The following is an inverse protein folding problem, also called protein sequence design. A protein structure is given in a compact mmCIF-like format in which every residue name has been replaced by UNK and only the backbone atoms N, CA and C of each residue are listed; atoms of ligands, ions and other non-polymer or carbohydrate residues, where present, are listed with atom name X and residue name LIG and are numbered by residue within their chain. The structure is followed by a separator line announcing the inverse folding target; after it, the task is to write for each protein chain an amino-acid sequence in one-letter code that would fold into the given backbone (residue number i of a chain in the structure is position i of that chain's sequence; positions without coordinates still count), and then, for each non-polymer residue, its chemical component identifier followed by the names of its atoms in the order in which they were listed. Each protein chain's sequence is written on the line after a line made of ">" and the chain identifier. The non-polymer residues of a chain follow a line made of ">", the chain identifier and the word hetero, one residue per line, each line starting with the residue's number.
data_IF_015151478371
#
_entry.id   IF_015151478371
#
_cell.length_a   1.000
_cell.length_b   1.000
_cell.length_c   1.000
_cell.angle_alpha   90.00
_cell.angle_beta   90.00
_cell.angle_gamma   90.00
#
_symmetry.space_group_name_H-M   'P 1'
#
loop_
_entity.id
_entity.type
_entity.pdbx_description
1 polymer ?
#
# COMPACT_ATOMS: atom_id res chain seq x y z
N UNK A 1 -12.68 -9.33 -3.31
CA UNK A 1 -11.61 -10.03 -3.52
C UNK A 1 -10.31 -9.42 -2.33
N UNK A 2 -9.34 -10.07 -1.29
CA UNK A 2 -8.54 -9.73 -0.31
C UNK A 2 -7.71 -9.57 -1.01
N UNK A 3 -6.45 -8.74 -0.53
CA UNK A 3 -5.35 -8.05 -0.73
C UNK A 3 -4.61 -8.28 0.01
N UNK A 4 -3.17 -8.96 0.21
CA UNK A 4 -2.54 -8.24 0.89
C UNK A 4 -1.27 -7.32 0.01
N UNK A 5 -0.82 -5.97 0.20
CA UNK A 5 0.12 -5.17 0.14
C UNK A 5 0.89 -4.98 0.70
N UNK A 6 2.01 -5.12 -0.11
CA UNK A 6 3.48 -4.74 0.33
C UNK A 6 3.72 -3.68 0.94
N UNK A 7 4.71 -3.06 1.42
CA UNK A 7 5.37 -1.59 2.14
C UNK A 7 5.69 -1.07 1.17
N UNK A 8 6.37 -1.56 0.25
CA UNK A 8 6.78 -1.08 -0.88
C UNK A 8 5.86 -0.75 -1.86
N UNK A 9 4.82 -1.32 -2.20
CA UNK A 9 3.61 -0.37 -3.08
C UNK A 9 2.77 1.01 -2.71
N UNK A 10 2.84 0.62 -0.78
CA UNK A 10 2.28 2.24 -0.46
C UNK A 10 3.13 2.88 -0.28
N UNK A 11 4.91 2.99 -0.86
CA UNK A 11 5.23 3.48 -0.37
C UNK A 11 6.08 4.53 -1.38
N UNK A 12 6.21 3.51 -2.85
CA UNK A 12 6.31 3.84 -3.89
C UNK A 12 5.20 4.74 -4.80
N UNK A 13 4.05 4.10 -4.75
CA UNK A 13 2.76 4.55 -4.56
C UNK A 13 2.47 6.04 -4.19
N UNK A 14 2.70 6.34 -3.02
CA UNK A 14 2.63 7.88 -1.99
C UNK A 14 3.53 8.62 -2.78
N UNK A 15 5.09 7.93 -3.16
CA UNK A 15 6.08 9.07 -3.55
C UNK A 15 5.67 9.75 -4.77
N UNK A 16 4.89 8.86 -5.91
CA UNK A 16 5.11 8.58 -7.24
C UNK A 16 3.33 8.88 -7.85
N UNK A 17 2.75 9.41 -8.21
CA UNK A 17 1.55 8.95 -8.79
C UNK A 17 1.56 8.45 -9.96
N UNK A 18 2.52 8.23 -10.78
CA UNK A 18 2.68 7.10 -11.72
C UNK A 18 3.16 5.93 -12.09
N UNK A 19 2.92 4.97 -12.45
CA UNK A 19 3.56 4.09 -12.11
C UNK A 19 2.65 2.79 -12.29
N UNK A 20 2.70 1.14 -11.79
CA UNK A 20 2.06 0.03 -11.11
C UNK A 20 1.86 0.41 -9.73
N UNK A 21 2.60 1.03 -8.92
CA UNK A 21 2.09 1.03 -7.89
C UNK A 21 0.78 2.34 -6.98
N UNK A 22 1.24 3.46 -7.73
CA UNK A 22 -0.03 4.31 -7.79
C UNK A 22 -1.08 3.55 -8.23
N UNK A 23 -1.50 2.80 -9.93
CA UNK A 23 -2.37 2.03 -9.84
C UNK A 23 -2.93 0.88 -9.06
N UNK A 24 -2.29 0.10 -8.22
CA UNK A 24 -2.56 -0.79 -7.35
C UNK A 24 -3.13 0.59 -5.98
N UNK A 25 -2.60 1.76 -5.54
CA UNK A 25 -3.66 2.26 -4.81
C UNK A 25 -4.59 2.87 -5.32
N UNK A 26 -4.74 2.98 -6.32
CA UNK A 26 -6.14 3.71 -6.62
C UNK A 26 -6.99 2.40 -6.85
N UNK A 27 -6.86 1.35 -7.01
CA UNK A 27 -7.53 0.36 -7.26
C UNK A 27 -8.35 -0.21 -5.78
N UNK A 28 -6.95 -0.08 -4.65
CA UNK A 28 -7.69 0.10 -3.23
C UNK A 28 -8.36 1.16 -2.70
N UNK A 29 -8.54 2.73 -3.67
CA UNK A 29 -9.18 3.61 -2.69
C UNK A 29 -10.34 3.63 -3.69
N UNK A 30 -10.09 3.13 -5.01
CA UNK A 30 -11.71 2.82 -5.55
C UNK A 30 -12.72 1.52 -5.00
N UNK A 31 -11.98 0.89 -4.27
CA UNK A 31 -12.73 -0.14 -3.30
C UNK A 31 -12.69 -1.91 -4.16
N UNK A 32 -11.95 -1.70 -5.30
CA UNK A 32 -11.70 -3.07 -6.23
C UNK A 32 -11.55 -4.23 -5.65
N UNK A 33 -10.75 -4.21 -4.07
CA UNK A 33 -10.46 -5.17 -3.39
C UNK A 33 -10.47 -4.21 -1.78
N UNK A 34 -10.23 -5.44 -1.13
CA UNK A 34 -10.21 -5.25 0.67
C UNK A 34 -8.88 -5.19 1.04
N UNK A 35 -7.89 -4.76 1.61
CA UNK A 35 -6.54 -4.58 1.97
C UNK A 35 -6.86 -5.43 2.79
N UNK A 36 -5.59 -6.27 3.31
CA UNK A 36 -5.97 -7.13 4.39
C UNK A 36 -4.03 -6.89 4.87
N UNK A 37 -4.06 -6.88 5.98
CA UNK A 37 -2.86 -6.45 6.79
C UNK A 37 -2.37 -7.31 8.02
N UNK A 38 -1.50 -7.46 8.32
CA UNK A 38 -0.89 -7.31 9.67
C UNK A 38 -0.17 -6.82 10.62
N UNK A 39 0.15 -6.69 11.81
CA UNK A 39 0.80 -5.51 13.07
C UNK A 39 2.46 -5.86 12.15
N UNK A 40 3.13 -6.79 11.83
CA UNK A 40 4.77 -6.61 11.08
C UNK A 40 4.27 -5.68 9.98
N UNK A 41 3.46 -5.68 9.17
CA UNK A 41 3.68 -5.06 7.93
C UNK A 41 2.70 -3.96 8.53
N UNK A 42 2.35 -3.30 9.07
CA UNK A 42 2.29 -1.82 9.48
C UNK A 42 3.46 -1.15 10.51
N UNK A 43 3.97 -2.32 11.31
CA UNK A 43 5.21 -1.62 11.95
C UNK A 43 6.29 -1.52 11.08
N UNK A 44 6.38 -2.40 10.07
CA UNK A 44 7.60 -1.27 8.40
C UNK A 44 7.23 -0.63 8.14
N UNK A 45 5.55 -0.44 7.76
CA UNK A 45 5.22 0.98 6.59
C UNK A 45 5.07 1.96 8.18
N UNK A 46 4.77 1.97 9.47
CA UNK A 46 5.48 3.11 10.25
C UNK A 46 6.72 3.67 10.20
N UNK A 47 7.83 2.42 10.22
CA UNK A 47 9.10 2.61 10.01
C UNK A 47 9.67 3.05 8.89
N UNK A 48 8.90 3.55 7.68
CA UNK A 48 9.62 4.10 6.61
C UNK A 48 8.66 5.38 6.89
N UNK A 49 7.56 5.29 7.09
CA UNK A 49 6.89 6.74 7.09
C UNK A 49 6.72 7.91 8.17
N UNK A 50 7.42 7.26 9.59
CA UNK A 50 7.26 7.96 10.42
C UNK A 50 8.45 8.15 11.04
N UNK A 51 8.93 7.68 10.71
CA UNK A 51 10.92 7.87 10.94
C UNK A 51 11.52 9.39 10.28
#
# INVERSE_FOLDING_TARGET
>A
MKAVIDTNIWVSGLISASGVPSRVIDAYRFRRFMWVTSDPLLDELATVLLA
#
